data_IF_490730635396
#
_entry.id   IF_490730635396
#
_cell.length_a   1.000
_cell.length_b   1.000
_cell.length_c   1.000
_cell.angle_alpha   90.00
_cell.angle_beta   90.00
_cell.angle_gamma   90.00
#
_symmetry.space_group_name_H-M   'P 1'
#
loop_
_entity.id
_entity.type
_entity.pdbx_description
1 polymer ?
#
# COMPACT_ATOMS: atom_id res chain seq x y z
N UNK A 1 66.80 8.23 19.68
CA UNK A 1 65.82 8.61 18.57
C UNK A 1 65.27 7.39 18.47
N UNK A 2 64.13 7.12 18.26
CA UNK A 2 63.16 6.62 17.81
C UNK A 2 62.56 4.94 17.75
N UNK A 3 61.80 4.34 18.20
CA UNK A 3 60.27 4.42 18.89
C UNK A 3 60.19 3.29 19.23
N UNK A 4 59.05 3.59 20.51
CA UNK A 4 57.15 3.24 20.69
C UNK A 4 57.50 1.32 19.85
N UNK A 5 57.35 0.50 21.33
CA UNK A 5 56.28 -0.16 21.76
C UNK A 5 55.19 -0.24 20.89
N UNK A 6 55.06 -1.01 20.31
CA UNK A 6 53.29 -1.39 19.48
C UNK A 6 53.70 -2.42 18.43
N UNK A 7 53.41 -3.58 19.69
CA UNK A 7 53.24 -4.77 19.47
C UNK A 7 52.51 -5.16 20.87
N UNK A 8 50.73 -4.73 20.81
CA UNK A 8 50.21 -5.49 20.00
C UNK A 8 48.91 -5.99 20.62
N UNK A 9 48.02 -5.66 21.47
CA UNK A 9 47.21 -6.30 22.62
C UNK A 9 46.24 -7.43 21.83
N UNK A 10 46.29 -8.54 22.53
CA UNK A 10 45.82 -9.55 22.00
C UNK A 10 44.33 -9.33 21.93
N UNK A 11 43.73 -9.14 21.09
CA UNK A 11 42.30 -8.73 20.50
C UNK A 11 41.21 -10.21 20.43
N UNK A 12 40.62 -10.65 22.11
CA UNK A 12 39.33 -11.42 21.87
C UNK A 12 38.70 -11.41 20.66
N UNK A 13 38.49 -12.44 19.57
CA UNK A 13 37.64 -11.99 18.71
C UNK A 13 36.08 -11.64 19.30
N UNK A 14 35.51 -10.41 18.58
CA UNK A 14 34.63 -10.23 18.79
C UNK A 14 33.52 -11.15 18.42
N UNK A 15 32.64 -11.20 18.90
CA UNK A 15 31.70 -12.19 18.27
C UNK A 15 30.72 -11.66 17.10
N UNK A 16 30.85 -12.42 16.02
CA UNK A 16 30.48 -11.96 15.06
C UNK A 16 28.44 -11.22 15.35
N UNK A 17 28.10 -10.41 14.68
CA UNK A 17 26.52 -10.01 14.74
C UNK A 17 25.90 -11.52 14.56
N UNK A 18 25.49 -11.92 15.21
CA UNK A 18 24.43 -12.89 14.93
C UNK A 18 23.01 -12.59 14.34
N UNK A 19 23.62 -12.70 13.17
CA UNK A 19 22.51 -12.44 11.65
C UNK A 19 21.32 -13.03 12.27
N UNK A 20 20.32 -12.32 12.59
CA UNK A 20 18.90 -12.44 13.30
C UNK A 20 18.49 -13.18 11.68
N UNK A 21 18.64 -14.39 11.44
CA UNK A 21 17.98 -15.74 10.79
C UNK A 21 16.64 -15.43 11.00
N UNK A 22 15.94 -14.70 10.38
CA UNK A 22 14.02 -14.38 10.04
C UNK A 22 13.97 -15.84 9.87
N UNK A 23 13.62 -16.47 10.72
CA UNK A 23 12.68 -17.63 10.33
C UNK A 23 11.80 -17.69 9.76
N UNK A 24 11.14 -17.55 8.41
CA UNK A 24 10.01 -17.93 7.89
C UNK A 24 9.22 -18.94 7.82
N UNK A 25 8.43 -19.05 8.74
CA UNK A 25 7.43 -20.14 8.49
C UNK A 25 6.49 -19.99 7.66
N UNK A 26 6.02 -21.32 7.40
CA UNK A 26 4.93 -21.47 6.28
C UNK A 26 3.55 -21.21 7.06
N UNK A 27 2.88 -20.44 6.04
CA UNK A 27 1.27 -19.88 6.86
C UNK A 27 0.67 -21.32 6.70
N UNK A 28 -0.36 -20.98 7.60
CA UNK A 28 -1.67 -22.02 7.85
C UNK A 28 -2.38 -22.24 6.51
N UNK A 29 -3.06 -23.32 6.51
CA UNK A 29 -4.16 -23.36 5.72
C UNK A 29 -5.45 -22.08 5.64
N UNK A 30 -5.42 -21.89 7.12
CA UNK A 30 -6.61 -20.89 7.30
C UNK A 30 -6.07 -19.73 7.26
N UNK A 31 -5.12 -19.15 7.24
CA UNK A 31 -3.85 -17.88 7.18
C UNK A 31 -3.98 -17.82 5.66
N UNK A 32 -3.75 -18.84 4.48
CA UNK A 32 -4.06 -18.75 3.47
C UNK A 32 -5.65 -18.32 2.83
N UNK A 33 -6.51 -19.42 3.54
CA UNK A 33 -7.80 -19.55 2.92
C UNK A 33 -8.22 -17.99 3.65
N UNK A 34 -7.82 -16.99 4.49
CA UNK A 34 -8.57 -15.78 4.58
C UNK A 34 -7.45 -14.97 3.91
N UNK A 35 -6.36 -14.85 3.60
CA UNK A 35 -5.44 -13.99 2.53
C UNK A 35 -6.58 -14.07 1.02
N UNK A 36 -6.83 -15.30 0.83
CA UNK A 36 -7.50 -15.74 -0.54
C UNK A 36 -8.89 -14.82 -0.79
N UNK A 37 -9.55 -14.98 0.29
CA UNK A 37 -10.92 -14.33 1.00
C UNK A 37 -10.61 -12.88 0.69
N UNK A 38 -9.80 -12.09 1.23
CA UNK A 38 -9.54 -10.51 1.69
C UNK A 38 -9.00 -9.95 0.33
N UNK A 39 -8.10 -11.03 -0.44
CA UNK A 39 -8.00 -10.43 -1.91
C UNK A 39 -9.02 -10.62 -2.82
N UNK A 40 -10.32 -11.53 -2.76
CA UNK A 40 -11.10 -11.74 -3.89
C UNK A 40 -12.04 -10.12 -3.39
N UNK A 41 -12.36 -10.29 -1.93
CA UNK A 41 -12.74 -8.81 -2.18
C UNK A 41 -12.24 -7.60 -2.24
N UNK A 42 -10.85 -7.73 -2.05
CA UNK A 42 -10.15 -6.26 -3.07
C UNK A 42 -10.40 -6.60 -4.55
N UNK A 43 -10.74 -7.53 -5.41
CA UNK A 43 -10.64 -7.74 -6.57
C UNK A 43 -12.30 -7.23 -6.97
N UNK A 44 -12.78 -7.52 -6.57
CA UNK A 44 -14.72 -7.04 -6.58
C UNK A 44 -14.14 -5.30 -6.80
N UNK A 45 -13.78 -5.01 -5.26
CA UNK A 45 -13.61 -3.55 -5.46
C UNK A 45 -13.23 -2.73 -6.36
N UNK A 46 -12.17 -3.37 -7.02
CA UNK A 46 -11.29 -3.03 -8.07
C UNK A 46 -12.07 -3.16 -9.59
N UNK A 47 -13.23 -4.35 -9.71
CA UNK A 47 -13.97 -4.51 -11.12
C UNK A 47 -15.11 -3.22 -10.93
N UNK A 48 -15.75 -3.15 -9.45
CA UNK A 48 -16.93 -2.25 -9.37
C UNK A 48 -16.24 -0.97 -9.96
N UNK A 49 -15.29 -0.22 -9.68
CA UNK A 49 -14.49 1.12 -10.26
C UNK A 49 -14.69 0.88 -11.51
N UNK A 50 -13.94 0.12 -12.45
CA UNK A 50 -14.18 -0.38 -13.92
C UNK A 50 -15.58 -0.56 -14.50
N UNK A 51 -16.37 -1.37 -14.04
CA UNK A 51 -17.20 -1.44 -14.67
C UNK A 51 -18.26 -0.91 -14.90
N UNK A 52 -18.81 -0.30 -13.13
CA UNK A 52 -20.01 0.66 -13.00
C UNK A 52 -19.47 1.98 -12.33
N UNK A 53 -18.30 2.56 -12.94
CA UNK A 53 -17.80 3.44 -12.33
C UNK A 53 -18.95 4.65 -11.63
N UNK A 54 -20.17 4.94 -12.67
CA UNK A 54 -20.92 6.14 -11.81
C UNK A 54 -21.75 6.01 -10.93
N UNK A 55 -21.85 4.66 -10.63
CA UNK A 55 -22.43 4.87 -9.53
C UNK A 55 -21.83 4.85 -8.19
N UNK A 56 -20.42 4.58 -8.56
CA UNK A 56 -19.39 5.52 -6.92
C UNK A 56 -19.78 6.94 -6.74
N UNK A 57 -19.88 7.59 -7.37
CA UNK A 57 -20.46 9.31 -7.43
C UNK A 57 -20.53 9.30 -5.47
N UNK A 58 -20.06 9.94 -4.78
CA UNK A 58 -20.44 10.06 -3.53
C UNK A 58 -20.38 8.78 -2.55
N UNK A 59 -19.43 8.15 -2.66
CA UNK A 59 -18.57 6.95 -2.57
C UNK A 59 -17.07 7.50 -2.06
N UNK A 60 -16.74 6.89 -1.12
CA UNK A 60 -15.21 7.54 -0.43
C UNK A 60 -14.30 6.51 -1.05
N UNK A 61 -13.14 7.01 -1.33
CA UNK A 61 -12.34 6.16 -1.76
C UNK A 61 -10.51 6.61 -0.93
N UNK A 62 -9.95 5.13 -1.09
CA UNK A 62 -8.41 5.58 -0.48
C UNK A 62 -7.56 5.35 -1.73
N UNK A 63 -6.80 6.30 -2.13
CA UNK A 63 -5.89 6.54 -3.86
C UNK A 63 -4.67 6.36 -3.42
N UNK A 64 -3.94 5.72 -3.69
CA UNK A 64 -2.71 5.44 -4.15
C UNK A 64 -1.73 6.36 -5.09
N UNK A 65 -1.44 7.72 -4.45
CA UNK A 65 -0.22 8.44 -5.13
C UNK A 65 0.91 7.41 -5.76
N UNK A 66 1.42 7.60 -6.66
CA UNK A 66 2.51 6.95 -7.58
C UNK A 66 3.65 8.16 -7.43
N UNK A 67 3.07 9.21 -7.57
CA UNK A 67 4.82 10.74 -7.22
C UNK A 67 4.81 10.91 -5.95
N UNK A 68 5.90 11.31 -5.12
CA UNK A 68 5.94 11.56 -3.97
C UNK A 68 6.45 10.06 -2.85
N UNK A 69 6.69 10.15 -1.96
CA UNK A 69 6.50 9.47 -0.89
C UNK A 69 5.48 8.69 -0.95
N UNK A 70 5.05 7.62 -1.40
CA UNK A 70 4.18 6.72 -1.28
C UNK A 70 3.05 6.43 -0.57
N UNK A 71 2.22 7.57 -0.53
CA UNK A 71 1.15 7.85 0.41
C UNK A 71 -0.63 7.65 -0.31
N UNK A 72 -0.87 6.64 0.55
CA UNK A 72 -2.69 6.79 0.42
C UNK A 72 -2.92 8.02 1.23
N UNK A 73 -4.09 8.28 -0.08
CA UNK A 73 -5.07 9.40 0.69
C UNK A 73 -6.33 9.42 0.69
N UNK A 74 -7.25 9.65 1.05
CA UNK A 74 -8.45 9.53 1.30
C UNK A 74 -9.13 10.90 0.40
N UNK A 75 -10.27 10.40 0.00
CA UNK A 75 -11.12 11.07 -1.31
C UNK A 75 -12.36 10.92 -1.55
N UNK A 76 -13.23 11.76 -1.68
CA UNK A 76 -14.41 11.36 -2.20
C UNK A 76 -14.44 11.50 -3.74
N UNK A 77 -15.66 10.30 -4.40
CA UNK A 77 -15.43 10.40 -5.52
C UNK A 77 -16.88 11.65 -6.13
N UNK A 78 -16.75 12.36 -6.93
CA UNK A 78 -17.59 13.36 -7.32
C UNK A 78 -17.86 12.95 -8.90
N UNK A 79 -16.88 12.56 -9.73
CA UNK A 79 -17.53 12.53 -10.91
C UNK A 79 -16.78 11.57 -11.94
N UNK A 80 -16.95 10.94 -12.89
CA UNK A 80 -16.76 10.02 -13.85
C UNK A 80 -16.84 10.67 -14.80
N UNK A 81 -15.74 10.34 -15.91
CA UNK A 81 -15.92 10.88 -17.07
C UNK A 81 -16.07 10.08 -18.27
N UNK A 82 -16.80 9.63 -18.64
CA UNK A 82 -16.94 8.65 -20.06
C UNK A 82 -16.08 8.28 -21.14
N UNK A 83 -15.82 9.24 -21.72
CA UNK A 83 -14.99 9.70 -22.54
C UNK A 83 -13.11 9.19 -22.64
N UNK A 84 -12.82 9.79 -21.14
CA UNK A 84 -11.06 9.10 -20.85
C UNK A 84 -11.36 7.69 -19.52
N UNK A 85 -12.20 7.76 -18.89
CA UNK A 85 -12.22 6.37 -18.03
C UNK A 85 -12.02 7.14 -17.07
N UNK A 86 -11.79 8.34 -16.54
CA UNK A 86 -11.33 8.95 -15.42
C UNK A 86 -12.17 9.18 -14.52
N UNK A 87 -12.12 8.71 -12.99
CA UNK A 87 -12.67 9.24 -11.79
C UNK A 87 -12.48 10.47 -11.46
N UNK A 88 -13.08 11.52 -11.10
CA UNK A 88 -12.46 13.07 -10.37
C UNK A 88 -12.59 12.64 -8.97
N UNK A 89 -11.86 12.99 -8.40
CA UNK A 89 -11.83 12.83 -6.90
C UNK A 89 -11.84 14.03 -6.54
N UNK A 90 -12.42 14.40 -4.94
CA UNK A 90 -11.36 15.56 -4.20
C UNK A 90 -11.16 15.27 -2.87
N UNK A 91 -9.78 15.37 -2.89
CA UNK A 91 -9.02 15.10 -1.49
C UNK A 91 -9.74 15.76 -0.35
N UNK A 92 -9.55 14.97 1.43
CA UNK A 92 -10.36 15.32 2.07
C UNK A 92 -9.27 16.58 2.83
N UNK A 93 -8.01 16.54 2.76
CA UNK A 93 -7.15 17.40 3.51
C UNK A 93 -6.93 18.91 2.69
N UNK A 94 -6.57 18.45 1.40
CA UNK A 94 -6.23 19.59 0.56
C UNK A 94 -7.54 19.88 -0.62
N UNK A 95 -8.81 19.36 -0.58
CA UNK A 95 -9.92 19.83 -1.03
C UNK A 95 -9.80 20.83 -2.54
N UNK A 96 -8.65 19.74 -3.06
CA UNK A 96 -8.10 20.24 -4.66
C UNK A 96 -8.96 18.81 -5.31
N UNK A 97 -9.50 18.57 -6.69
CA UNK A 97 -10.00 17.86 -7.66
C UNK A 97 -8.59 17.41 -8.61
N UNK A 98 -8.72 15.68 -8.44
CA UNK A 98 -8.12 14.75 -8.85
C UNK A 98 -8.81 14.05 -9.79
N UNK A 99 -7.85 13.83 -11.29
CA UNK A 99 -8.48 13.06 -12.50
C UNK A 99 -7.58 12.10 -12.34
N UNK A 100 -8.18 10.71 -11.52
CA UNK A 100 -7.52 9.80 -11.25
C UNK A 100 -7.89 7.84 -12.34
N UNK A 101 -6.92 7.36 -12.89
CA UNK A 101 -7.29 6.57 -13.84
C UNK A 101 -7.52 5.41 -13.42
N UNK A 102 -8.64 4.61 -12.51
CA UNK A 102 -8.49 3.30 -12.06
C UNK A 102 -7.53 2.28 -12.66
N UNK A 103 -7.22 1.96 -13.63
CA UNK A 103 -6.27 0.74 -14.21
C UNK A 103 -5.38 1.50 -13.90
N UNK A 104 -4.53 2.20 -13.80
CA UNK A 104 -3.46 3.07 -14.07
C UNK A 104 -2.84 3.26 -12.13
N UNK A 105 -3.65 3.42 -11.52
CA UNK A 105 -3.94 3.56 -9.87
C UNK A 105 -4.11 2.57 -9.49
N UNK A 106 -4.16 2.13 -7.73
CA UNK A 106 -4.61 1.44 -6.92
C UNK A 106 -5.78 2.13 -6.26
N UNK A 107 -6.94 1.72 -6.02
CA UNK A 107 -7.94 2.73 -5.39
C UNK A 107 -8.59 1.69 -4.32
N UNK A 108 -9.56 1.81 -3.23
CA UNK A 108 -10.03 1.17 -2.62
C UNK A 108 -11.59 1.90 -1.91
N UNK A 109 -12.42 1.47 -2.48
CA UNK A 109 -13.80 2.02 -1.74
C UNK A 109 -13.71 1.88 -0.12
N UNK A 110 -13.55 2.88 0.46
CA UNK A 110 -14.17 3.18 2.08
C UNK A 110 -15.46 2.73 2.02
N UNK A 111 -15.16 1.71 3.23
CA UNK A 111 -17.14 1.34 4.15
C UNK A 111 -17.63 0.00 2.98
N UNK A 112 -17.02 -0.40 2.25
CA UNK A 112 -17.39 -1.81 1.94
C UNK A 112 -17.36 -2.76 1.78
N UNK A 113 -16.98 -3.06 3.05
CA UNK A 113 -16.03 -3.91 3.84
C UNK A 113 -16.14 -4.36 5.17
N UNK A 114 -17.27 -3.93 5.94
CA UNK A 114 -17.86 -3.51 6.78
C UNK A 114 -19.24 -4.72 7.30
N UNK A 115 -19.04 -6.07 6.64
CA UNK A 115 -19.70 -7.11 7.26
C UNK A 115 -19.02 -7.17 8.34
N UNK A 116 -19.76 -6.84 9.75
CA UNK A 116 -19.54 -7.61 11.05
C UNK A 116 -19.99 -8.43 10.97
#
# INVERSE_FOLDING_TARGET
>A
EWDSKLFGTQVSPKSSPTGNKKVVRRASADEVRAAVRRWAEFQDGQRILLTTPSVLVGYRVEVYRAEGTTQWYTAVIVGYNESTRELTVTDDTVLEEHNEDPRLVQMRLIGDGDVR
#
